data_IF_720990256804
#
_entry.id   IF_720990256804
#
_cell.length_a   1.000
_cell.length_b   1.000
_cell.length_c   1.000
_cell.angle_alpha   90.00
_cell.angle_beta   90.00
_cell.angle_gamma   90.00
#
_symmetry.space_group_name_H-M   'P 1'
#
loop_
_entity.id
_entity.type
_entity.pdbx_description
1 polymer ?
#
# COMPACT_ATOMS: atom_id res chain seq x y z
N UNK A 1 14.84 -0.40 13.83
CA UNK A 1 14.89 -1.56 13.41
C UNK A 1 14.54 -2.53 14.37
N UNK A 2 13.59 -3.22 13.73
CA UNK A 2 12.94 -4.47 14.16
C UNK A 2 14.19 -5.47 13.73
N UNK A 3 14.94 -6.28 14.89
CA UNK A 3 15.59 -7.29 14.14
C UNK A 3 15.05 -8.76 14.11
N UNK A 4 14.07 -8.72 12.64
CA UNK A 4 13.35 -9.70 12.38
C UNK A 4 13.85 -11.00 11.64
N UNK A 5 15.41 -10.83 11.74
CA UNK A 5 16.38 -12.12 11.72
C UNK A 5 16.95 -12.26 13.01
N UNK A 6 16.86 -11.94 13.84
CA UNK A 6 17.82 -12.41 15.04
C UNK A 6 17.15 -13.74 16.44
N UNK A 7 16.47 -14.20 15.55
CA UNK A 7 15.78 -15.25 16.72
C UNK A 7 16.43 -16.58 15.17
N UNK A 8 16.58 -16.32 14.74
CA UNK A 8 17.39 -17.65 13.73
C UNK A 8 18.25 -18.07 14.23
N UNK A 9 19.08 -19.01 14.66
CA UNK A 9 20.33 -19.19 15.18
C UNK A 9 21.48 -19.09 14.04
N UNK A 10 22.85 -18.67 13.90
CA UNK A 10 23.33 -17.81 12.97
C UNK A 10 23.65 -19.47 11.83
N UNK A 11 23.53 -19.51 10.99
CA UNK A 11 23.78 -20.48 10.22
C UNK A 11 25.05 -20.26 9.83
N UNK A 12 25.72 -22.01 9.10
CA UNK A 12 26.99 -21.98 9.25
C UNK A 12 28.06 -21.15 8.37
N UNK A 13 28.98 -20.69 9.07
CA UNK A 13 29.58 -19.67 7.93
C UNK A 13 29.84 -20.93 6.32
N UNK A 14 29.52 -20.27 5.60
CA UNK A 14 29.77 -20.60 4.02
C UNK A 14 28.37 -21.09 3.18
N UNK A 15 27.76 -21.27 4.29
CA UNK A 15 26.08 -22.08 3.61
C UNK A 15 25.32 -21.19 2.87
N UNK A 16 24.47 -21.46 1.84
CA UNK A 16 23.88 -20.92 0.68
C UNK A 16 22.93 -19.50 1.67
N UNK A 17 22.60 -20.34 2.93
CA UNK A 17 21.49 -19.48 3.71
C UNK A 17 22.46 -18.03 4.05
N UNK A 18 23.65 -18.08 5.23
CA UNK A 18 24.52 -17.23 5.13
C UNK A 18 24.59 -16.11 4.28
N UNK A 19 24.65 -17.03 2.76
CA UNK A 19 25.15 -15.59 1.81
C UNK A 19 23.81 -15.16 1.04
N UNK A 20 22.67 -15.56 1.42
CA UNK A 20 21.20 -14.96 0.99
C UNK A 20 21.19 -13.77 1.92
N UNK A 21 21.44 -13.92 3.39
CA UNK A 21 20.98 -13.17 4.52
C UNK A 21 21.85 -12.14 4.06
N UNK A 22 23.35 -12.30 4.29
CA UNK A 22 24.30 -11.48 4.19
C UNK A 22 23.94 -10.43 2.47
N UNK A 23 23.13 -10.53 1.74
CA UNK A 23 22.98 -9.77 0.63
C UNK A 23 21.51 -9.34 0.67
N UNK A 24 20.30 -9.87 1.15
CA UNK A 24 19.42 -9.38 1.51
C UNK A 24 19.36 -8.05 2.61
N UNK A 25 20.48 -8.40 3.85
CA UNK A 25 21.06 -7.31 4.89
C UNK A 25 22.17 -6.28 3.79
N UNK A 26 22.49 -6.22 2.97
CA UNK A 26 23.59 -5.29 2.84
C UNK A 26 22.97 -3.94 2.09
N UNK A 27 23.15 -2.49 2.56
CA UNK A 27 22.58 -2.09 1.92
C UNK A 27 22.75 -1.66 0.54
N UNK A 28 22.97 -1.87 0.29
CA UNK A 28 23.50 -1.62 -1.68
C UNK A 28 22.23 -2.36 -2.01
N UNK A 29 22.05 -3.36 -1.62
CA UNK A 29 21.17 -4.06 -2.15
C UNK A 29 19.59 -3.32 -1.87
N UNK A 30 19.42 -2.68 -0.67
CA UNK A 30 18.39 -2.14 -0.53
C UNK A 30 18.28 -0.39 -1.44
N UNK A 31 19.41 -0.04 -1.84
CA UNK A 31 19.30 1.04 -2.50
C UNK A 31 19.22 0.56 -4.04
N UNK A 32 19.67 -0.20 -4.87
CA UNK A 32 19.51 -0.93 -5.93
C UNK A 32 17.94 -1.38 -5.80
N UNK A 33 17.18 -2.03 -5.04
CA UNK A 33 15.70 -1.75 -4.90
C UNK A 33 15.43 -0.71 -4.73
N UNK A 34 15.60 0.04 -4.28
CA UNK A 34 15.04 1.76 -4.21
C UNK A 34 15.06 2.18 -5.43
N UNK A 35 16.22 2.08 -6.02
CA UNK A 35 16.17 2.60 -8.13
C UNK A 35 15.27 1.83 -8.42
N UNK A 36 15.08 0.54 -8.63
CA UNK A 36 14.06 0.12 -9.01
C UNK A 36 12.78 0.27 -9.15
N UNK A 37 12.37 0.41 -7.34
CA UNK A 37 10.71 1.07 -7.29
C UNK A 37 10.45 2.61 -8.30
N UNK A 38 11.88 3.33 -7.96
CA UNK A 38 11.58 4.88 -8.36
C UNK A 38 11.61 4.51 -10.16
N UNK A 39 12.45 3.77 -10.40
CA UNK A 39 12.23 3.14 -12.19
C UNK A 39 10.81 2.86 -12.66
N UNK A 40 10.37 1.77 -11.59
CA UNK A 40 8.92 1.34 -11.74
C UNK A 40 7.85 2.29 -11.89
N UNK A 41 8.09 3.51 -11.18
CA UNK A 41 7.11 4.63 -10.84
C UNK A 41 6.83 5.50 -11.79
N UNK A 42 8.17 5.94 -12.73
CA UNK A 42 8.24 6.81 -13.81
C UNK A 42 7.41 6.15 -14.55
N UNK A 43 8.20 4.59 -15.06
CA UNK A 43 7.50 3.71 -16.34
C UNK A 43 5.87 3.70 -16.28
N UNK A 44 5.44 3.72 -15.04
CA UNK A 44 4.16 3.73 -14.70
C UNK A 44 3.47 5.21 -15.12
N UNK A 45 3.82 6.03 -14.64
CA UNK A 45 3.48 7.45 -14.49
C UNK A 45 3.74 7.57 -16.11
N UNK A 46 5.22 7.83 -16.88
CA UNK A 46 5.42 7.77 -18.73
C UNK A 46 4.05 6.54 -19.20
N UNK A 47 3.38 5.59 -18.70
CA UNK A 47 2.68 4.49 -19.32
C UNK A 47 1.12 5.16 -18.94
N UNK A 48 0.81 6.33 -18.43
CA UNK A 48 -0.73 7.02 -18.46
C UNK A 48 -0.72 7.88 -19.70
N UNK A 49 0.78 8.27 -20.42
CA UNK A 49 0.32 9.09 -21.46
C UNK A 49 0.35 8.73 -22.78
N UNK A 50 -0.86 9.12 -23.41
CA UNK A 50 -1.05 8.01 -24.71
C UNK A 50 -0.15 8.19 -25.84
N UNK A 51 0.07 9.15 -26.23
CA UNK A 51 1.21 9.90 -26.63
C UNK A 51 2.44 8.95 -26.69
N UNK A 52 2.92 8.69 -25.74
CA UNK A 52 4.36 8.16 -25.48
C UNK A 52 4.24 6.72 -25.65
N UNK A 53 3.14 6.27 -24.83
CA UNK A 53 2.87 5.18 -24.93
C UNK A 53 2.65 4.22 -26.27
N UNK A 54 2.30 5.20 -27.60
CA UNK A 54 2.28 4.87 -29.11
C UNK A 54 3.48 4.84 -29.32
N UNK A 55 4.54 5.72 -28.90
CA UNK A 55 5.65 5.80 -30.02
C UNK A 55 6.83 4.35 -29.15
N UNK A 56 6.24 4.88 -27.32
CA UNK A 56 7.43 3.81 -26.94
C UNK A 56 7.10 2.78 -26.03
N UNK A 57 6.05 2.17 -26.01
CA UNK A 57 5.01 1.14 -25.88
C UNK A 57 5.71 -0.06 -25.46
N UNK A 58 6.33 -0.74 -26.51
CA UNK A 58 6.63 -2.03 -26.24
C UNK A 58 8.24 -1.74 -25.58
N UNK A 59 8.78 -0.76 -25.48
CA UNK A 59 10.04 -0.72 -24.50
C UNK A 59 9.32 -0.76 -23.08
N UNK A 60 8.91 -0.12 -22.65
CA UNK A 60 8.13 0.60 -21.56
C UNK A 60 7.46 -0.94 -20.98
N UNK A 61 6.81 -1.72 -21.72
CA UNK A 61 6.21 -3.30 -21.42
C UNK A 61 7.38 -4.09 -21.26
N UNK A 62 8.95 -4.02 -22.12
CA UNK A 62 9.73 -4.63 -21.98
C UNK A 62 10.60 -4.81 -20.28
N UNK A 63 10.65 -2.94 -20.27
CA UNK A 63 11.17 -2.78 -18.59
C UNK A 63 10.12 -3.40 -17.70
N UNK A 64 8.48 -2.84 -17.88
CA UNK A 64 8.12 -4.00 -16.87
C UNK A 64 8.05 -5.33 -16.33
N UNK A 65 8.51 -5.57 -17.22
CA UNK A 65 8.76 -7.09 -17.52
C UNK A 65 10.33 -7.34 -16.57
N UNK A 66 10.79 -6.59 -17.09
CA UNK A 66 12.15 -6.50 -16.17
C UNK A 66 12.36 -6.55 -15.16
N UNK A 67 11.68 -5.25 -14.48
CA UNK A 67 11.21 -5.14 -13.30
C UNK A 67 10.43 -5.95 -12.45
N UNK A 68 9.52 -6.68 -12.96
CA UNK A 68 8.92 -7.63 -12.40
C UNK A 68 9.96 -8.85 -11.91
N UNK A 69 10.78 -9.12 -13.02
CA UNK A 69 11.80 -10.70 -13.09
C UNK A 69 12.42 -10.00 -11.67
N UNK A 70 13.22 -8.98 -11.10
CA UNK A 70 13.81 -8.54 -10.60
C UNK A 70 13.09 -8.59 -8.78
N UNK A 71 11.77 -7.91 -8.81
CA UNK A 71 11.26 -8.14 -7.98
C UNK A 71 10.53 -9.42 -7.34
N UNK A 72 10.84 -10.37 -7.87
CA UNK A 72 10.46 -11.92 -7.99
C UNK A 72 11.97 -12.36 -7.33
N UNK A 73 13.01 -11.97 -8.27
CA UNK A 73 14.30 -12.60 -7.67
C UNK A 73 15.09 -12.09 -6.27
N UNK A 74 14.16 -10.34 -6.09
CA UNK A 74 14.53 -10.20 -4.78
C UNK A 74 13.64 -10.72 -3.66
N UNK A 75 12.52 -11.42 -3.93
CA UNK A 75 11.65 -11.85 -3.24
C UNK A 75 12.09 -13.35 -2.66
N UNK A 76 12.47 -14.14 -3.73
CA UNK A 76 13.00 -15.39 -3.60
C UNK A 76 14.30 -14.82 -2.61
N UNK A 77 15.41 -14.24 -2.78
CA UNK A 77 16.30 -14.19 -2.33
C UNK A 77 16.03 -13.85 -0.48
N UNK A 78 14.72 -13.25 0.14
CA UNK A 78 14.47 -12.71 1.06
C UNK A 78 14.07 -13.95 1.61
N UNK A 79 12.82 -14.57 0.91
CA UNK A 79 12.32 -16.01 1.36
C UNK A 79 13.62 -16.68 1.73
N UNK A 80 14.25 -17.19 1.07
CA UNK A 80 15.52 -17.88 0.61
C UNK A 80 16.38 -18.27 2.30
N UNK A 81 16.68 -16.24 2.97
CA UNK A 81 17.17 -16.10 3.89
C UNK A 81 16.68 -16.73 5.39
N UNK A 82 15.32 -17.29 4.78
CA UNK A 82 14.91 -17.49 6.32
C UNK A 82 14.73 -19.22 6.48
N UNK A 83 15.16 -19.70 5.32
CA UNK A 83 15.72 -21.05 5.80
C UNK A 83 16.20 -21.22 6.74
N UNK A 84 15.99 -22.67 7.76
CA UNK A 84 15.01 -23.54 7.02
C UNK A 84 13.67 -23.40 7.40
N UNK A 85 12.94 -22.14 8.04
CA UNK A 85 11.42 -21.90 8.12
C UNK A 85 10.88 -21.12 7.83
N UNK A 86 10.95 -20.95 6.25
CA UNK A 86 10.15 -20.20 5.09
C UNK A 86 8.87 -19.68 5.81
N UNK A 87 7.98 -20.38 6.82
CA UNK A 87 7.05 -19.67 7.31
C UNK A 87 7.17 -18.47 8.01
N UNK A 88 8.45 -18.20 8.87
CA UNK A 88 8.93 -17.04 9.28
C UNK A 88 8.71 -15.69 8.61
N UNK A 89 8.84 -15.48 7.36
CA UNK A 89 8.62 -14.61 6.48
C UNK A 89 7.53 -14.23 6.44
N UNK A 90 6.60 -14.95 6.29
CA UNK A 90 5.08 -14.63 6.39
C UNK A 90 4.50 -14.26 7.98
N UNK A 91 5.13 -13.73 9.04
CA UNK A 91 4.92 -13.68 10.07
C UNK A 91 4.56 -12.31 10.13
N UNK A 92 5.74 -11.41 9.19
CA UNK A 92 6.05 -10.44 9.51
C UNK A 92 4.77 -9.70 8.25
N UNK A 93 3.88 -8.33 8.54
CA UNK A 93 2.99 -7.97 7.80
C UNK A 93 3.39 -7.68 6.31
N UNK A 94 5.26 -6.69 6.66
CA UNK A 94 5.58 -6.14 5.88
C UNK A 94 6.14 -7.29 5.15
N UNK A 95 6.34 -8.38 5.11
CA UNK A 95 6.90 -9.05 4.09
C UNK A 95 5.48 -10.10 3.52
N UNK A 96 4.81 -9.92 4.03
CA UNK A 96 2.91 -10.54 3.43
C UNK A 96 3.05 -9.17 2.72
N UNK A 97 2.46 -7.94 2.91
CA UNK A 97 2.41 -7.03 1.70
C UNK A 97 3.38 -6.69 0.51
N UNK A 98 4.77 -6.70 0.62
CA UNK A 98 5.62 -7.48 -0.67
C UNK A 98 5.61 -8.59 -1.21
N UNK A 99 5.51 -9.84 -0.62
CA UNK A 99 4.51 -10.90 -1.21
C UNK A 99 3.21 -10.53 -2.14
N UNK A 100 2.10 -9.94 -1.41
CA UNK A 100 0.99 -10.25 -1.86
C UNK A 100 0.67 -8.73 -3.28
N UNK A 101 2.13 -8.28 -3.51
CA UNK A 101 2.19 -6.97 -4.58
C UNK A 101 2.71 -8.21 -5.76
N UNK A 102 4.08 -8.69 -5.57
CA UNK A 102 4.39 -9.64 -6.27
C UNK A 102 3.32 -10.30 -7.15
N UNK A 103 2.72 -10.92 -6.40
CA UNK A 103 1.83 -12.36 -6.41
C UNK A 103 0.82 -11.57 -7.54
N UNK A 104 -0.03 -10.68 -6.87
CA UNK A 104 -1.24 -9.65 -7.96
C UNK A 104 -0.36 -9.69 -9.20
N UNK A 105 0.99 -9.28 -9.04
CA UNK A 105 1.73 -8.64 -10.41
C UNK A 105 1.97 -9.71 -11.24
N UNK A 106 1.88 -10.71 -11.09
CA UNK A 106 2.24 -12.44 -11.51
C UNK A 106 1.19 -12.91 -11.98
N UNK A 107 -0.56 -12.70 -11.68
CA UNK A 107 -1.31 -13.40 -11.91
C UNK A 107 -1.71 -13.39 -13.77
N UNK A 108 -1.34 -13.95 -14.55
CA UNK A 108 -2.50 -13.69 -15.93
C UNK A 108 -3.48 -13.67 -16.38
N UNK A 109 -4.19 -12.50 -15.42
CA UNK A 109 -5.53 -12.11 -15.28
C UNK A 109 -5.87 -11.29 -16.55
N UNK A 110 -5.89 -12.17 -17.28
CA UNK A 110 -6.55 -11.59 -18.79
C UNK A 110 -7.84 -11.19 -18.57
N UNK A 111 -8.57 -10.06 -20.29
CA UNK A 111 -10.48 -10.23 -20.02
C UNK A 111 -10.76 -8.86 -19.21
N UNK A 112 -11.68 -9.31 -18.62
CA UNK A 112 -12.90 -8.20 -17.88
C UNK A 112 -11.64 -7.86 -16.40
N UNK A 113 -10.80 -8.25 -16.21
CA UNK A 113 -9.53 -7.95 -15.27
C UNK A 113 -8.48 -7.35 -15.65
N UNK A 114 -8.94 -6.59 -16.40
CA UNK A 114 -7.56 -6.24 -16.94
C UNK A 114 -7.05 -4.53 -16.60
N UNK A 115 -8.46 -3.83 -16.12
CA UNK A 115 -8.16 -2.83 -15.13
C UNK A 115 -7.75 -3.24 -13.49
N UNK A 116 -7.84 -4.75 -13.17
CA UNK A 116 -6.98 -4.79 -11.65
C UNK A 116 -5.58 -4.92 -11.92
N UNK A 117 -4.70 -6.14 -13.19
CA UNK A 117 -3.69 -5.44 -13.54
C UNK A 117 -2.80 -3.92 -13.91
N UNK A 118 -3.72 -3.43 -14.22
CA UNK A 118 -3.43 -2.09 -14.36
C UNK A 118 -3.38 -1.58 -12.83
N UNK A 119 -3.96 -1.89 -11.86
CA UNK A 119 -3.79 -1.24 -10.69
C UNK A 119 -2.81 -1.89 -10.04
N UNK A 120 -2.79 -2.94 -10.22
CA UNK A 120 -1.64 -3.80 -9.65
C UNK A 120 -0.06 -3.31 -9.59
N UNK A 121 0.40 -2.56 -11.56
CA UNK A 121 1.55 -1.90 -11.63
C UNK A 121 1.59 -0.88 -10.94
N UNK A 122 0.27 -0.30 -10.71
CA UNK A 122 0.42 1.01 -9.89
C UNK A 122 0.71 0.53 -8.35
N UNK A 123 0.13 -0.12 -7.89
CA UNK A 123 0.46 -0.55 -6.62
C UNK A 123 2.13 -0.58 -5.58
N UNK A 124 2.55 -1.52 -6.70
CA UNK A 124 4.04 -1.84 -6.66
C UNK A 124 4.88 -0.42 -6.35
N UNK A 125 4.45 0.67 -6.49
CA UNK A 125 5.22 1.85 -6.07
C UNK A 125 4.54 2.07 -4.25
N UNK A 126 4.06 1.20 -4.09
CA UNK A 126 3.79 1.29 -2.32
C UNK A 126 5.00 0.47 -1.61
N UNK A 127 5.43 -0.68 -2.45
CA UNK A 127 6.67 -1.30 -1.99
C UNK A 127 7.87 -0.24 -1.31
N UNK A 128 8.18 0.87 -1.71
CA UNK A 128 9.02 2.04 -1.05
C UNK A 128 8.66 2.33 0.13
N UNK A 129 7.54 2.23 1.01
CA UNK A 129 6.86 1.73 2.43
C UNK A 129 7.75 0.88 2.78
N UNK A 130 7.65 -0.31 2.46
CA UNK A 130 8.41 -1.25 3.30
C UNK A 130 9.89 -1.36 3.06
N UNK A 131 10.53 -0.77 2.04
CA UNK A 131 12.05 -0.53 1.69
C UNK A 131 12.80 0.05 2.49
N UNK A 132 11.62 1.51 2.29
CA UNK A 132 12.41 2.94 3.27
C UNK A 132 12.00 2.69 4.52
N UNK A 133 12.67 2.04 6.04
CA UNK A 133 12.50 2.33 6.91
C UNK A 133 11.70 3.91 7.44
N UNK A 134 12.26 4.80 7.48
CA UNK A 134 11.24 6.24 7.51
C UNK A 134 10.19 6.54 7.56
N UNK A 135 9.39 5.69 5.62
CA UNK A 135 8.09 5.97 5.21
C UNK A 135 7.23 4.60 6.62
N UNK A 136 8.21 3.51 6.39
CA UNK A 136 7.38 2.28 7.49
C UNK A 136 6.95 3.17 9.06
N UNK A 137 8.20 3.71 9.70
CA UNK A 137 8.20 4.62 10.72
C UNK A 137 6.92 5.40 10.66
N UNK A 138 6.29 6.30 9.93
CA UNK A 138 5.39 7.01 9.23
C UNK A 138 4.21 6.60 9.47
N UNK A 139 4.07 5.26 8.21
CA UNK A 139 2.79 4.20 8.18
C UNK A 139 2.19 3.50 9.53
N UNK A 140 3.21 2.78 10.60
CA UNK A 140 3.47 2.68 11.15
C UNK A 140 2.16 3.89 12.82
N UNK A 141 2.82 5.31 12.82
CA UNK A 141 2.08 6.14 13.63
C UNK A 141 0.85 6.25 12.92
N UNK A 142 0.53 6.58 11.52
CA UNK A 142 -0.17 7.18 11.19
C UNK A 142 -1.27 5.81 11.19
N UNK A 143 -1.22 4.18 11.33
CA UNK A 143 -2.29 3.54 12.11
C UNK A 143 -2.27 3.15 13.43
N UNK A 144 -1.00 3.87 13.86
CA UNK A 144 -2.14 3.97 15.60
C UNK A 144 -2.72 5.21 15.98
N UNK A 145 -2.64 6.15 14.94
CA UNK A 145 -3.80 7.28 14.95
C UNK A 145 -5.10 6.84 14.75
N UNK A 146 -4.91 5.52 14.26
CA UNK A 146 -6.63 5.35 13.72
C UNK A 146 -7.45 5.40 15.14
N UNK A 147 -6.92 4.72 15.69
CA UNK A 147 -8.26 4.36 17.12
C UNK A 147 -8.61 5.58 17.85
N UNK A 148 -7.59 6.84 18.01
CA UNK A 148 -8.42 7.50 18.46
C UNK A 148 -8.75 9.01 17.42
N UNK A 149 -8.60 8.56 16.19
CA UNK A 149 -9.61 9.09 15.34
C UNK A 149 -10.83 8.65 14.91
N UNK A 150 -10.86 7.57 15.02
CA UNK A 150 -12.73 6.66 15.50
C UNK A 150 -12.97 7.36 16.84
N UNK A 151 -12.67 7.79 17.52
CA UNK A 151 -13.47 8.09 18.78
C UNK A 151 -13.50 9.28 18.74
N UNK A 152 -13.17 10.23 18.14
CA UNK A 152 -13.15 11.58 17.67
C UNK A 152 -14.61 11.47 16.81
N UNK A 153 -14.64 10.90 15.51
CA UNK A 153 -15.49 10.66 14.58
C UNK A 153 -17.03 10.16 15.45
N UNK A 154 -16.40 9.17 16.08
CA UNK A 154 -18.03 8.77 17.06
C UNK A 154 -18.30 10.10 17.75
N UNK A 155 -18.20 10.12 18.75
CA UNK A 155 -18.41 11.39 19.14
C UNK A 155 -19.09 12.40 18.46
N UNK A 156 -18.22 13.03 17.05
CA UNK A 156 -18.90 13.83 16.13
C UNK A 156 -20.36 13.49 15.66
N UNK A 157 -19.87 12.75 15.12
CA UNK A 157 -21.54 11.46 14.79
C UNK A 157 -22.30 11.87 15.27
N UNK A 158 -22.26 11.29 17.01
CA UNK A 158 -23.46 11.71 17.75
C UNK A 158 -23.95 13.00 17.82
N UNK A 159 -23.10 13.59 17.85
CA UNK A 159 -22.60 15.35 17.70
C UNK A 159 -24.08 15.81 16.57
N UNK A 160 -23.64 15.19 15.61
CA UNK A 160 -24.29 15.94 14.17
C UNK A 160 -25.88 15.55 13.97
N UNK A 161 -25.97 13.95 14.78
CA UNK A 161 -27.25 13.25 14.71
C UNK A 161 -27.86 14.27 15.94
N UNK A 162 -27.75 14.87 16.79
CA UNK A 162 -28.68 15.34 18.01
C UNK A 162 -28.95 16.57 17.71
N UNK A 163 -27.86 17.23 16.67
CA UNK A 163 -28.52 18.62 16.04
C UNK A 163 -29.16 18.47 14.43
N UNK A 164 -29.23 16.93 13.61
CA UNK A 164 -29.63 17.12 12.53
C UNK A 164 -31.50 16.84 13.29
N UNK A 165 -31.19 16.18 14.29
CA UNK A 165 -32.96 15.55 15.02
C UNK A 165 -33.85 17.39 15.14
N UNK A 166 -32.65 17.79 15.95
CA UNK A 166 -33.03 19.15 16.14
C UNK A 166 -33.52 19.89 15.11
N UNK A 167 -32.61 20.02 14.03
CA UNK A 167 -32.73 20.81 12.28
C UNK A 167 -33.93 20.37 12.22
N UNK A 168 -34.71 19.05 11.91
CA UNK A 168 -35.73 18.18 11.56
C UNK A 168 -36.90 18.62 12.14
N UNK A 169 -37.17 18.82 13.62
CA UNK A 169 -38.08 19.19 14.70
C UNK A 169 -38.63 20.95 14.28
N UNK A 170 -37.63 21.62 14.47
CA UNK A 170 -37.56 23.29 14.82
C UNK A 170 -37.64 23.32 13.13
N UNK A 171 -36.96 23.61 12.36
CA UNK A 171 -37.29 23.45 10.92
C UNK A 171 -37.43 22.97 9.28
N UNK A 172 -37.89 21.98 9.79
CA UNK A 172 -38.79 20.50 9.36
C UNK A 172 -39.85 21.57 7.82
N UNK A 173 -40.88 22.27 8.91
CA UNK A 173 -41.81 23.03 8.28
C UNK A 173 -41.39 24.34 7.73
N UNK A 174 -40.19 24.74 7.91
CA UNK A 174 -39.85 26.34 7.26
C UNK A 174 -39.37 25.90 5.90
N UNK A 175 -38.32 24.94 6.06
CA UNK A 175 -37.13 24.18 5.05
C UNK A 175 -37.60 23.20 4.62
N UNK A 176 -38.40 22.36 4.20
CA UNK A 176 -37.91 21.11 3.96
C UNK A 176 -37.25 20.55 2.86
N UNK A 177 -36.60 21.29 2.28
CA UNK A 177 -35.68 21.12 1.32
C UNK A 177 -34.06 20.72 1.68
N UNK A 178 -33.68 21.66 3.21
CA UNK A 178 -32.61 21.15 3.95
C UNK A 178 -32.90 20.26 5.05
N UNK A 179 -33.82 20.56 6.15
CA UNK A 179 -34.21 20.14 7.17
C UNK A 179 -35.66 19.47 6.94
N UNK A 180 -36.39 18.42 5.89
CA UNK A 180 -37.38 18.17 5.91
C UNK A 180 -37.22 16.85 6.31
N UNK A 181 -36.11 16.01 6.20
CA UNK A 181 -35.83 14.65 6.43
C UNK A 181 -34.70 14.98 7.88
N UNK A 182 -34.39 13.68 8.76
CA UNK A 182 -33.15 13.21 9.09
C UNK A 182 -31.73 13.48 8.10
N UNK A 183 -31.77 12.51 7.03
CA UNK A 183 -31.15 12.58 6.23
C UNK A 183 -30.58 13.78 5.71
N UNK A 184 -31.55 14.79 5.14
CA UNK A 184 -30.88 15.93 4.60
C UNK A 184 -30.76 16.98 5.62
N UNK A 185 -31.11 17.25 6.87
CA UNK A 185 -30.09 17.64 8.04
C UNK A 185 -28.86 17.33 8.11
N UNK A 186 -28.58 15.85 8.02
CA UNK A 186 -27.47 15.87 8.48
C UNK A 186 -26.49 15.60 7.08
N UNK A 187 -26.99 15.95 6.38
CA UNK A 187 -25.99 16.74 4.88
C UNK A 187 -26.06 18.38 4.84
N UNK A 188 -27.08 18.58 5.32
CA UNK A 188 -26.97 20.12 5.50
C UNK A 188 -25.99 20.79 6.67
N UNK A 189 -26.10 19.87 7.67
CA UNK A 189 -25.03 20.08 9.05
C UNK A 189 -23.27 20.05 8.25
N UNK A 190 -23.66 19.01 7.93
CA UNK A 190 -22.02 18.20 6.88
C UNK A 190 -21.71 19.26 6.31
N UNK A 191 -22.34 19.69 4.98
CA UNK A 191 -21.78 20.96 4.05
C UNK A 191 -21.71 22.36 5.00
N UNK A 192 -22.44 22.56 5.92
CA UNK A 192 -22.28 24.02 6.90
C UNK A 192 -20.50 24.08 7.34
N UNK A 193 -20.71 22.32 7.77
CA UNK A 193 -19.39 21.85 8.54
C UNK A 193 -17.96 22.17 7.95
N UNK A 194 -18.14 21.98 6.63
CA UNK A 194 -16.95 21.35 5.56
C UNK A 194 -17.26 22.18 4.74
N UNK A 195 -17.80 23.32 4.61
CA UNK A 195 -17.18 24.61 3.71
C UNK A 195 -17.12 25.64 4.52
#
# INVERSE_FOLDING_TARGET
>A
MEPTVAYLGEPPPGSLVYRLRRIAEAGWFHAIIVGVILVAAINVGLGTYPHIMERVGPILLGLDKLIIGIFVVELAIRIGAHWPRPWRFFLSGWNVFDFVIVAVCLLPLGGPYAAVLRLARVLRVLRLITVVPRLRILVIALLHAIPSIIYVTLLLLLLFYVYAVMGTVLFGRNDPVHFGTLQDSMFSLLRTVTL
#
